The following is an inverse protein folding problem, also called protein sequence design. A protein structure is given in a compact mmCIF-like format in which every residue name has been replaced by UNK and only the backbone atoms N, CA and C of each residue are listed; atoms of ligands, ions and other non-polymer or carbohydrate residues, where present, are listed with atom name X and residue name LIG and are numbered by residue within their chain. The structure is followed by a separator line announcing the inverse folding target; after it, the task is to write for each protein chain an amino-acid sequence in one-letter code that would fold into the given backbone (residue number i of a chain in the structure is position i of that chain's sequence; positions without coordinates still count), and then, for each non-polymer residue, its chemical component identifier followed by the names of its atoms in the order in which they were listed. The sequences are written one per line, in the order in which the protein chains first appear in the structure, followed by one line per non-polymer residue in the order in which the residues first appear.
data_IF_545161788732
#
_entry.id   IF_545161788732
#
_cell.length_a   1.000
_cell.length_b   1.000
_cell.length_c   1.000
_cell.angle_alpha   90.00
_cell.angle_beta   90.00
_cell.angle_gamma   90.00
#
_symmetry.space_group_name_H-M   'P 1'
#
loop_
_entity.id
_entity.type
_entity.pdbx_description
1 polymer ?
#
# COMPACT_ATOMS: atom_id res chain seq x y z
N UNK A 1 -13.30 25.84 2.49
CA UNK A 1 -13.17 24.28 1.56
C UNK A 1 -13.91 24.49 1.09
N UNK A 2 -15.48 24.30 1.21
CA UNK A 2 -16.72 24.18 0.12
C UNK A 2 -16.84 24.57 -0.68
N UNK A 3 -16.44 25.80 -1.11
CA UNK A 3 -16.75 27.10 -2.14
C UNK A 3 -15.73 26.36 -3.14
N UNK A 4 -14.25 25.95 -2.57
CA UNK A 4 -13.54 25.26 -3.99
C UNK A 4 -14.14 23.95 -4.09
N UNK A 5 -14.42 23.18 -3.69
CA UNK A 5 -14.95 22.19 -4.16
C UNK A 5 -16.14 22.09 -5.40
N UNK A 6 -17.03 23.06 -4.88
CA UNK A 6 -18.41 23.50 -5.54
C UNK A 6 -17.37 23.88 -7.04
N UNK A 7 -16.54 24.81 -7.40
CA UNK A 7 -15.87 25.06 -8.41
C UNK A 7 -15.41 24.69 -8.89
N UNK A 8 -14.85 23.30 -8.33
CA UNK A 8 -13.81 22.30 -9.10
C UNK A 8 -15.06 21.28 -10.06
N UNK A 9 -16.50 21.38 -9.51
CA UNK A 9 -17.61 20.74 -10.06
C UNK A 9 -18.17 21.90 -10.83
N UNK A 10 -18.37 22.91 -10.99
CA UNK A 10 -18.66 23.89 -11.65
C UNK A 10 -18.19 24.32 -13.22
N UNK A 11 -16.45 24.87 -12.72
CA UNK A 11 -15.67 25.04 -13.70
C UNK A 11 -15.42 24.20 -14.85
N UNK A 12 -15.85 24.74 -16.51
CA UNK A 12 -15.60 23.63 -17.32
C UNK A 12 -13.92 23.85 -17.89
N UNK A 13 -13.44 22.93 -18.16
CA UNK A 13 -12.01 22.34 -18.91
C UNK A 13 -11.06 22.19 -17.43
N UNK A 14 -10.02 23.28 -17.63
CA UNK A 14 -8.79 23.41 -16.80
C UNK A 14 -9.23 23.97 -15.58
N UNK A 15 -9.01 23.50 -14.24
CA UNK A 15 -8.78 24.69 -13.05
C UNK A 15 -7.80 25.10 -13.06
N UNK A 16 -7.61 25.87 -12.51
CA UNK A 16 -6.19 26.73 -11.57
C UNK A 16 -6.92 27.84 -11.05
N UNK A 17 -5.80 28.61 -10.57
CA UNK A 17 -6.10 29.44 -9.52
C UNK A 17 -6.97 30.98 -10.24
N UNK A 18 -6.86 31.20 -11.40
CA UNK A 18 -7.35 32.31 -12.27
C UNK A 18 -8.49 31.52 -12.21
N UNK A 19 -8.69 30.81 -12.72
CA UNK A 19 -10.29 30.15 -12.78
C UNK A 19 -11.04 30.42 -11.69
N UNK A 20 -10.03 29.79 -10.45
CA UNK A 20 -11.09 29.96 -9.49
C UNK A 20 -11.15 31.38 -8.91
N UNK A 21 -10.68 32.08 -9.21
CA UNK A 21 -10.98 33.69 -9.02
C UNK A 21 -11.69 34.04 -9.96
N UNK A 22 -12.02 33.88 -11.04
CA UNK A 22 -13.26 34.28 -12.10
C UNK A 22 -14.39 33.51 -11.72
N UNK A 23 -14.60 32.59 -11.45
CA UNK A 23 -16.20 32.05 -11.12
C UNK A 23 -16.14 32.00 -9.42
N UNK A 24 -15.28 32.13 -8.84
CA UNK A 24 -15.41 32.07 -7.00
C UNK A 24 -15.27 33.82 -6.70
N UNK A 25 -15.61 33.54 -5.16
CA UNK A 25 -16.09 35.19 -4.58
C UNK A 25 -14.74 35.65 -4.21
N UNK A 26 -13.55 35.12 -4.30
CA UNK A 26 -12.39 35.55 -4.15
C UNK A 26 -11.50 35.83 -5.06
N UNK A 27 -10.34 36.99 -5.13
CA UNK A 27 -9.54 37.08 -6.24
C UNK A 27 -8.70 35.96 -6.43
N UNK A 28 -8.00 35.77 -7.34
CA UNK A 28 -6.97 34.20 -7.26
C UNK A 28 -6.05 34.46 -6.35
N UNK A 29 -5.26 35.45 -5.47
CA UNK A 29 -4.25 35.26 -4.90
C UNK A 29 -4.37 35.09 -3.27
N UNK A 30 -5.81 35.43 -3.39
CA UNK A 30 -6.70 34.49 -2.07
C UNK A 30 -6.45 33.02 -1.99
N UNK A 31 -7.30 32.52 -3.41
CA UNK A 31 -7.07 30.94 -3.68
C UNK A 31 -5.72 30.21 -3.36
N UNK A 32 -4.65 30.94 -4.02
CA UNK A 32 -3.59 31.13 -3.97
C UNK A 32 -2.47 30.61 -2.42
N UNK A 33 -2.82 31.32 -1.87
CA UNK A 33 -2.76 31.73 -0.10
C UNK A 33 -3.34 30.10 0.73
N UNK A 34 -4.97 30.25 0.14
CA UNK A 34 -5.46 29.25 1.00
C UNK A 34 -4.74 27.89 0.77
N UNK A 35 -4.36 27.47 -0.67
CA UNK A 35 -3.79 26.45 -1.19
C UNK A 35 -2.26 26.11 -0.59
N UNK A 36 -1.76 27.16 -0.04
CA UNK A 36 -0.53 26.84 0.83
C UNK A 36 -0.78 26.47 1.80
N UNK A 37 -1.93 26.49 2.67
CA UNK A 37 -2.42 26.09 4.19
C UNK A 37 -2.16 25.02 4.33
N UNK A 38 -1.40 24.17 5.00
CA UNK A 38 -1.93 22.47 5.80
C UNK A 38 -3.56 22.21 6.05
N UNK A 39 -3.93 21.46 5.28
CA UNK A 39 -5.22 21.00 5.70
C UNK A 39 -5.45 19.39 5.96
N UNK A 40 -6.40 18.94 6.54
CA UNK A 40 -6.73 17.68 7.52
C UNK A 40 -7.42 16.62 6.01
N UNK A 41 -6.80 16.05 5.44
CA UNK A 41 -7.32 15.49 4.29
C UNK A 41 -7.98 14.26 4.86
N UNK A 42 -6.96 13.71 5.38
CA UNK A 42 -7.21 12.20 5.97
C UNK A 42 -8.50 12.47 7.27
N UNK A 43 -8.82 13.19 8.24
CA UNK A 43 -9.74 13.50 8.83
C UNK A 43 -10.60 14.09 8.34
N UNK A 44 -10.95 15.35 7.01
CA UNK A 44 -11.92 15.48 6.08
C UNK A 44 -12.66 14.05 5.51
N UNK A 45 -11.71 13.33 4.77
CA UNK A 45 -12.34 12.13 3.76
C UNK A 45 -12.76 11.40 4.40
N UNK A 46 -11.96 10.69 5.49
CA UNK A 46 -12.72 9.58 6.39
C UNK A 46 -14.10 10.04 7.17
N UNK A 47 -14.32 11.02 7.62
CA UNK A 47 -15.66 11.54 7.84
C UNK A 47 -16.63 11.47 7.01
N UNK A 48 -16.17 11.80 5.25
CA UNK A 48 -17.08 12.01 4.53
C UNK A 48 -17.13 10.10 4.29
N UNK A 49 -16.21 9.58 4.36
CA UNK A 49 -16.32 8.39 4.32
C UNK A 49 -16.83 7.52 5.08
N UNK A 50 -17.46 7.94 6.20
CA UNK A 50 -17.27 7.03 7.30
C UNK A 50 -19.42 6.78 7.61
N UNK A 51 -19.75 7.83 7.10
CA UNK A 51 -21.74 7.70 6.86
C UNK A 51 -22.13 6.85 5.15
N UNK A 52 -21.18 6.41 5.08
CA UNK A 52 -21.39 5.35 3.53
C UNK A 52 -20.46 4.24 3.32
N UNK A 53 -19.96 3.83 4.03
CA UNK A 53 -18.97 2.60 4.68
C UNK A 53 -20.11 1.53 5.14
N UNK A 54 -19.81 0.16 4.57
CA UNK A 54 -19.81 -0.82 5.09
C UNK A 54 -18.77 -1.36 6.57
N UNK A 55 -19.05 -2.60 6.83
CA UNK A 55 -18.53 -3.03 7.95
C UNK A 55 -16.72 -3.75 7.94
N UNK A 56 -16.62 -4.31 6.45
CA UNK A 56 -15.74 -4.61 6.11
C UNK A 56 -14.70 -3.86 5.19
N UNK A 57 -14.22 -3.32 5.91
CA UNK A 57 -13.02 -2.21 5.41
C UNK A 57 -11.41 -2.53 5.75
N UNK A 58 -10.98 -2.07 4.55
CA UNK A 58 -9.48 -2.06 4.86
C UNK A 58 -8.73 -0.69 4.52
N UNK A 59 -7.49 -0.45 4.60
CA UNK A 59 -6.55 0.73 4.16
C UNK A 59 -6.13 -0.12 3.03
N UNK A 60 -6.16 0.90 1.90
CA UNK A 60 -5.16 0.49 0.83
C UNK A 60 -4.33 1.29 0.74
N UNK A 61 -2.93 1.12 0.66
CA UNK A 61 -1.37 1.54 0.53
C UNK A 61 -0.81 1.55 -0.61
N UNK A 62 -1.12 2.75 -1.47
CA UNK A 62 -0.82 2.62 -2.78
C UNK A 62 0.37 3.78 -3.47
N UNK A 63 1.77 3.43 -3.87
CA UNK A 63 2.53 4.52 -4.42
C UNK A 63 2.33 4.96 -5.86
N UNK A 64 1.43 5.80 -6.43
CA UNK A 64 1.50 5.94 -7.52
C UNK A 64 2.45 7.26 -8.13
N UNK A 65 2.34 7.51 -10.22
CA UNK A 65 3.12 8.49 -10.21
C UNK A 65 2.20 9.63 -10.88
N UNK A 66 2.60 10.56 -11.02
CA UNK A 66 2.30 12.06 -11.74
C UNK A 66 3.25 12.23 -12.46
N UNK A 67 3.84 12.36 -13.90
CA UNK A 67 4.36 12.60 -14.69
C UNK A 67 4.60 14.43 -15.00
N UNK A 68 5.95 14.88 -14.44
CA UNK A 68 5.98 15.74 -14.62
C UNK A 68 7.11 16.26 -15.11
N UNK A 69 6.95 17.60 -16.46
CA UNK A 69 8.13 18.03 -17.12
C UNK A 69 8.40 18.89 -16.69
N UNK A 70 7.89 20.12 -15.37
CA UNK A 70 8.99 21.11 -14.69
C UNK A 70 9.60 21.33 -14.22
N UNK A 71 10.78 21.79 -14.30
CA UNK A 71 11.78 22.00 -13.42
C UNK A 71 12.41 22.08 -12.14
N UNK A 72 11.05 23.08 -11.69
CA UNK A 72 11.06 23.61 -10.36
C UNK A 72 9.77 23.17 -9.19
N UNK A 73 9.15 21.80 -9.85
CA UNK A 73 8.43 21.39 -8.88
C UNK A 73 9.56 20.60 -7.60
N UNK A 74 8.66 20.78 -6.20
CA UNK A 74 9.70 19.93 -5.18
C UNK A 74 9.10 18.61 -5.37
N UNK A 75 10.56 17.85 -4.76
CA UNK A 75 10.52 16.44 -4.41
C UNK A 75 10.50 15.66 -5.65
N UNK A 76 10.24 16.39 -7.36
CA UNK A 76 10.58 15.72 -8.43
C UNK A 76 11.86 15.09 -8.74
N UNK A 77 11.61 13.78 -9.00
CA UNK A 77 12.97 12.89 -8.91
C UNK A 77 12.97 11.72 -9.82
N UNK A 78 13.25 10.48 -9.96
CA UNK A 78 13.12 9.65 -10.67
C UNK A 78 12.87 8.66 -9.79
N UNK A 79 11.87 7.86 -10.61
CA UNK A 79 11.27 6.59 -9.73
C UNK A 79 10.77 5.47 -10.21
N UNK A 80 10.74 4.24 -9.94
CA UNK A 80 10.67 3.07 -10.68
C UNK A 80 9.53 2.66 -11.05
N UNK A 81 8.97 2.48 -12.65
CA UNK A 81 7.66 2.45 -13.11
C UNK A 81 7.32 1.19 -13.74
N UNK A 82 7.00 0.52 -12.93
CA UNK A 82 6.62 -1.03 -13.75
C UNK A 82 6.43 -1.20 -14.60
N UNK A 83 5.08 -0.57 -15.40
CA UNK A 83 4.41 -0.31 -16.33
C UNK A 83 5.58 0.28 -17.51
N UNK A 84 6.61 1.15 -17.35
CA UNK A 84 7.52 1.50 -18.14
C UNK A 84 8.67 0.72 -18.19
N UNK A 85 8.72 0.05 -17.37
CA UNK A 85 10.28 -1.10 -16.81
C UNK A 85 11.06 -0.35 -16.55
N UNK A 86 11.30 1.00 -16.48
CA UNK A 86 12.21 2.04 -16.04
C UNK A 86 12.30 3.18 -15.38
N UNK A 87 13.18 3.44 -14.78
CA UNK A 87 13.21 5.24 -13.91
C UNK A 87 12.69 6.12 -14.85
N UNK A 88 11.43 6.97 -13.98
CA UNK A 88 10.86 7.86 -15.12
C UNK A 88 11.15 8.83 -13.85
N UNK A 89 11.41 10.11 -14.62
CA UNK A 89 11.35 11.69 -14.04
C UNK A 89 9.55 11.66 -13.74
N UNK A 90 9.30 11.70 -12.67
CA UNK A 90 7.61 11.94 -12.09
C UNK A 90 7.85 12.56 -10.93
N UNK A 91 6.86 12.86 -9.83
CA UNK A 91 5.99 12.94 -8.96
C UNK A 91 5.60 11.20 -8.48
N UNK A 92 6.09 10.79 -7.10
CA UNK A 92 5.35 10.09 -6.57
C UNK A 92 4.81 10.13 -5.68
N UNK A 93 3.06 9.92 -5.38
CA UNK A 93 2.67 10.07 -4.10
C UNK A 93 1.87 8.59 -3.37
N UNK A 94 1.99 8.77 -2.28
CA UNK A 94 1.78 7.34 -1.53
C UNK A 94 0.13 7.78 -1.11
N UNK A 95 -0.31 7.03 -2.12
CA UNK A 95 -1.71 7.18 -1.97
C UNK A 95 -2.14 6.37 -0.63
N UNK A 96 -3.36 6.81 0.15
CA UNK A 96 -4.31 5.92 1.16
C UNK A 96 -5.60 6.37 0.74
N UNK A 97 -5.97 4.95 0.66
CA UNK A 97 -8.08 4.62 0.50
C UNK A 97 -8.44 3.48 1.61
N UNK A 98 -9.54 3.77 1.47
CA UNK A 98 -10.23 3.08 2.40
C UNK A 98 -11.25 1.96 1.46
N UNK A 99 -10.91 0.71 1.30
CA UNK A 99 -11.45 0.02 0.40
C UNK A 99 -12.79 -0.62 1.44
N UNK A 100 -13.98 -0.59 0.71
CA UNK A 100 -15.01 -1.05 1.02
C UNK A 100 -15.71 -2.63 0.27
N UNK A 101 -15.22 -3.87 1.19
CA UNK A 101 -16.03 -5.02 0.46
C UNK A 101 -17.52 -5.25 0.41
N UNK A 102 -18.07 -4.43 1.53
CA UNK A 102 -19.50 -4.72 1.02
C UNK A 102 -20.10 -4.18 0.03
N UNK A 103 -19.44 -2.60 -0.12
CA UNK A 103 -20.07 -1.67 -1.40
C UNK A 103 -18.98 -1.71 -2.76
N UNK A 104 -17.71 -2.78 -2.34
CA UNK A 104 -17.39 -2.91 -3.89
C UNK A 104 -16.52 -1.39 -4.25
N UNK A 105 -16.49 -0.69 -3.28
CA UNK A 105 -15.55 0.60 -3.87
C UNK A 105 -14.53 0.96 -2.82
N UNK A 106 -13.79 2.15 -3.17
CA UNK A 106 -12.39 2.55 -2.37
C UNK A 106 -12.89 3.66 -2.59
N UNK A 107 -12.59 4.62 -1.26
CA UNK A 107 -12.81 6.18 -0.93
C UNK A 107 -11.11 6.06 -0.64
N UNK A 108 -10.79 7.63 -1.64
CA UNK A 108 -9.28 8.13 -1.14
C UNK A 108 -9.12 9.09 0.11
N UNK A 109 -8.41 8.98 0.81
CA UNK A 109 -8.05 9.45 2.49
C UNK A 109 -7.27 10.35 1.75
N UNK A 110 -6.11 10.53 1.86
CA UNK A 110 -5.01 11.36 1.96
C UNK A 110 -3.77 11.08 0.77
N UNK A 111 -3.05 11.85 -0.07
CA UNK A 111 -1.50 11.42 -0.81
C UNK A 111 -0.46 12.49 -0.54
N UNK A 112 0.34 11.30 0.38
CA UNK A 112 1.40 11.92 0.59
C UNK A 112 2.82 11.99 -0.71
N UNK A 113 3.36 13.42 -1.18
CA UNK A 113 4.08 13.37 -1.71
C UNK A 113 5.39 12.38 -1.36
N UNK A 114 6.71 11.86 -1.98
CA UNK A 114 7.45 11.08 -1.70
C UNK A 114 8.77 11.78 -2.12
N UNK A 115 9.66 12.19 -1.17
CA UNK A 115 10.60 12.44 -1.15
C UNK A 115 11.82 11.64 -2.19
N UNK A 116 12.47 12.45 -3.18
CA UNK A 116 13.41 11.98 -3.80
C UNK A 116 14.70 10.92 -3.00
N UNK A 117 15.18 9.97 -3.49
CA UNK A 117 16.27 9.15 -3.00
C UNK A 117 17.12 10.20 -2.29
N UNK A 118 17.86 11.09 -3.21
CA UNK A 118 18.77 12.32 -2.48
C UNK A 118 18.38 12.48 -1.35
N UNK A 119 16.69 12.87 -1.15
CA UNK A 119 16.58 13.42 0.49
C UNK A 119 16.34 13.01 1.44
N UNK A 120 15.73 11.09 0.96
CA UNK A 120 15.77 10.20 1.61
C UNK A 120 17.08 9.99 2.44
N UNK A 121 18.12 9.77 1.71
CA UNK A 121 19.77 9.59 1.90
C UNK A 121 19.89 10.67 3.14
N UNK A 122 19.85 11.80 2.56
CA UNK A 122 20.10 12.93 3.38
C UNK A 122 19.38 12.31 5.34
N UNK A 123 18.44 11.58 5.22
CA UNK A 123 17.81 11.34 6.86
C UNK A 123 17.96 9.85 6.73
N UNK A 124 18.48 9.33 5.84
CA UNK A 124 18.94 7.98 6.25
C UNK A 124 17.98 7.25 6.15
N UNK A 125 16.94 7.48 5.44
CA UNK A 125 15.61 6.80 5.04
C UNK A 125 15.78 5.63 3.85
N UNK A 126 15.60 4.79 3.69
CA UNK A 126 15.35 4.09 3.03
C UNK A 126 13.51 4.10 2.05
N UNK A 127 13.32 3.96 0.81
CA UNK A 127 12.08 4.49 0.64
C UNK A 127 10.99 3.58 1.36
N UNK A 128 11.52 2.05 1.62
CA UNK A 128 10.50 1.16 2.38
C UNK A 128 10.02 2.16 3.81
N UNK A 129 11.07 2.69 4.33
CA UNK A 129 10.88 3.48 5.96
C UNK A 129 10.62 4.73 5.82
N UNK A 130 10.62 5.02 4.79
CA UNK A 130 9.65 6.61 3.89
C UNK A 130 8.13 6.06 4.44
N UNK A 131 7.45 5.45 3.63
CA UNK A 131 6.24 4.50 3.59
C UNK A 131 5.81 4.28 4.96
N UNK A 132 6.65 3.59 5.72
CA UNK A 132 5.83 3.01 6.92
C UNK A 132 5.80 4.45 8.04
N UNK A 133 6.94 5.59 7.56
CA UNK A 133 6.70 6.74 7.98
C UNK A 133 5.43 7.52 8.17
N UNK A 134 4.92 7.10 6.49
CA UNK A 134 3.63 7.97 6.27
C UNK A 134 2.31 6.95 7.17
N UNK A 135 2.55 5.90 7.00
CA UNK A 135 1.70 5.24 7.91
C UNK A 135 1.45 5.77 9.33
N UNK A 136 2.82 5.56 10.06
CA UNK A 136 3.18 5.70 11.54
C UNK A 136 2.39 6.74 11.52
N UNK A 137 2.94 8.25 11.26
CA UNK A 137 2.46 9.51 11.27
C UNK A 137 0.93 9.73 11.89
N UNK A 138 0.13 8.44 10.92
CA UNK A 138 -1.46 8.29 10.87
C UNK A 138 -1.86 7.54 10.84
N UNK A 139 -1.37 6.37 12.05
CA UNK A 139 -1.70 5.32 13.06
C UNK A 139 -2.91 5.06 13.71
N UNK A 140 -3.02 6.22 14.54
CA UNK A 140 -3.82 6.07 15.30
C UNK A 140 -5.26 6.49 15.00
N UNK A 141 -5.31 7.36 13.40
CA UNK A 141 -6.62 7.93 12.83
C UNK A 141 -7.10 6.49 11.70
N UNK A 142 -6.05 6.10 11.17
CA UNK A 142 -6.10 4.52 10.44
C UNK A 142 -6.92 3.69 11.18
N UNK A 143 -6.17 3.49 12.87
CA UNK A 143 -6.59 2.35 13.12
C UNK A 143 -8.49 2.67 14.02
N UNK A 144 -8.98 3.65 14.01
CA UNK A 144 -9.71 4.02 14.44
C UNK A 144 -11.03 3.07 12.97
N UNK A 145 -10.88 3.26 11.81
CA UNK A 145 -11.40 3.12 10.67
C UNK A 145 -11.14 1.11 10.79
N UNK A 146 -9.96 0.63 10.78
CA UNK A 146 -9.38 -0.77 10.43
C UNK A 146 -8.22 -1.02 10.69
N UNK A 147 -7.71 -2.08 11.67
CA UNK A 147 -6.65 -2.87 11.95
C UNK A 147 -6.05 -3.64 10.01
N UNK A 148 -6.77 -3.47 8.98
CA UNK A 148 -6.13 -4.54 7.94
C UNK A 148 -5.51 -3.15 7.36
N UNK A 149 -4.35 -3.48 6.30
CA UNK A 149 -3.79 -2.54 5.78
C UNK A 149 -3.23 -3.82 4.30
N UNK A 150 -4.00 -3.13 3.07
CA UNK A 150 -3.58 -3.71 1.43
C UNK A 150 -2.97 -2.97 0.96
N UNK A 151 -1.71 -4.08 0.86
CA UNK A 151 -0.83 -3.22 -0.21
C UNK A 151 -0.10 -4.25 -1.14
N UNK A 152 0.52 -3.85 -2.57
CA UNK A 152 0.99 -4.84 -3.48
C UNK A 152 2.30 -5.68 -3.29
N UNK A 153 2.33 -6.15 -3.84
CA UNK A 153 3.41 -7.37 -3.66
C UNK A 153 4.50 -6.61 -3.44
N UNK A 154 5.34 -5.34 -3.99
CA UNK A 154 6.36 -4.56 -3.57
C UNK A 154 6.75 -4.39 -1.76
N UNK A 155 5.47 -4.61 -1.33
CA UNK A 155 5.20 -4.39 0.16
C UNK A 155 5.32 -6.12 0.82
N UNK A 156 5.68 -6.87 0.38
CA UNK A 156 5.83 -8.06 0.88
C UNK A 156 7.14 -8.49 1.58
N UNK A 157 7.80 -7.44 1.99
CA UNK A 157 9.02 -7.57 2.41
C UNK A 157 9.02 -7.56 3.87
N UNK A 158 9.96 -8.04 4.77
CA UNK A 158 9.75 -8.49 6.31
C UNK A 158 9.90 -6.76 6.69
N UNK A 159 10.58 -6.35 6.28
CA UNK A 159 10.75 -4.97 7.06
C UNK A 159 9.38 -4.05 6.72
N UNK A 160 8.82 -3.68 5.67
CA UNK A 160 7.33 -3.87 6.20
C UNK A 160 6.76 -4.09 6.16
N UNK A 161 6.46 -5.44 6.32
CA UNK A 161 5.69 -6.00 6.77
C UNK A 161 5.94 -5.97 8.31
N UNK A 162 6.85 -6.35 9.11
CA UNK A 162 7.47 -6.17 10.79
C UNK A 162 6.61 -4.56 10.90
N UNK A 163 7.71 -3.56 10.45
CA UNK A 163 6.90 -2.42 10.66
C UNK A 163 5.32 -1.83 11.14
N UNK A 164 4.89 -2.92 10.00
CA UNK A 164 3.12 -2.48 9.74
C UNK A 164 2.76 -3.16 11.16
N UNK A 165 3.03 -3.92 11.15
CA UNK A 165 2.66 -5.35 12.60
C UNK A 165 2.95 -4.89 13.99
N UNK A 166 4.20 -4.18 13.61
CA UNK A 166 4.65 -2.98 15.18
C UNK A 166 3.54 -1.56 15.26
N UNK A 167 2.64 -1.79 14.51
CA UNK A 167 1.86 -0.69 14.40
C UNK A 167 0.21 -0.93 14.46
N UNK A 168 0.76 -1.97 15.10
CA UNK A 168 -0.85 -3.18 15.37
C UNK A 168 -2.13 -3.13 14.16
N UNK A 169 -1.20 -3.03 13.01
CA UNK A 169 -1.95 -3.42 11.77
C UNK A 169 -1.87 -4.53 10.68
N UNK A 170 -3.03 -5.42 10.52
CA UNK A 170 -2.30 -6.72 9.85
C UNK A 170 -2.02 -5.92 8.34
N UNK A 171 -1.27 -6.92 7.78
CA UNK A 171 -1.10 -6.73 6.51
C UNK A 171 -1.45 -7.61 5.53
N UNK A 172 -2.20 -7.43 4.29
CA UNK A 172 -2.78 -8.48 3.35
C UNK A 172 -2.32 -7.86 1.96
N UNK A 173 -1.34 -8.75 1.79
CA UNK A 173 -0.32 -8.08 0.41
C UNK A 173 -0.30 -9.97 -0.37
N UNK A 174 -0.30 -9.37 -1.45
CA UNK A 174 0.36 -10.35 -2.62
C UNK A 174 1.88 -10.87 -2.42
N UNK A 175 2.08 -11.77 -2.51
CA UNK A 175 3.67 -12.46 -2.77
C UNK A 175 3.92 -12.24 -4.18
N UNK A 176 5.11 -11.87 -3.58
CA UNK A 176 6.51 -11.46 -5.38
C UNK A 176 6.12 -12.86 -5.81
N UNK A 177 6.35 -12.91 -7.30
CA UNK A 177 7.05 -13.97 -7.66
C UNK A 177 7.75 -14.47 -7.74
N UNK A 178 9.03 -13.86 -6.93
CA UNK A 178 10.53 -14.69 -6.32
C UNK A 178 10.50 -14.78 -4.98
N UNK A 179 9.02 -15.08 -4.44
CA UNK A 179 9.15 -15.27 -3.13
C UNK A 179 9.83 -16.53 -2.44
N UNK A 180 10.40 -16.56 -1.79
CA UNK A 180 10.79 -17.74 -1.18
C UNK A 180 10.14 -18.18 -0.21
N UNK A 181 10.07 -19.41 -0.14
CA UNK A 181 9.22 -20.35 1.11
C UNK A 181 10.19 -21.16 1.95
N UNK A 182 10.14 -21.54 2.98
CA UNK A 182 10.73 -22.50 3.21
C UNK A 182 9.75 -23.33 4.74
N UNK A 183 9.86 -25.12 4.29
CA UNK A 183 8.62 -25.61 5.75
C UNK A 183 9.13 -25.89 6.75
N UNK A 184 8.80 -25.22 7.75
CA UNK A 184 8.88 -25.17 9.13
C UNK A 184 9.18 -26.73 9.15
N UNK A 185 10.61 -27.41 9.68
CA UNK A 185 11.17 -28.62 9.99
C UNK A 185 10.18 -28.66 11.83
N UNK A 186 9.44 -29.93 11.73
CA UNK A 186 9.22 -30.26 12.94
C UNK A 186 9.92 -31.67 13.74
N UNK A 187 11.44 -31.93 12.69
CA UNK A 187 12.43 -32.68 13.00
C UNK A 187 13.20 -31.52 14.51
N UNK A 188 13.59 -32.71 15.44
CA UNK A 188 14.07 -31.88 16.62
C UNK A 188 16.06 -32.09 16.32
N UNK A 189 16.59 -31.08 16.87
CA UNK A 189 18.16 -30.73 16.25
C UNK A 189 18.99 -32.16 17.05
N UNK A 190 19.48 -32.97 15.98
CA UNK A 190 20.24 -34.10 16.17
C UNK A 190 21.22 -33.94 17.13
N UNK A 191 22.01 -33.21 17.59
CA UNK A 191 23.01 -32.46 18.21
C UNK A 191 23.94 -32.89 17.46
N UNK A 192 23.96 -33.39 15.85
CA UNK A 192 25.38 -34.09 15.33
C UNK A 192 26.00 -32.51 14.77
N UNK A 193 26.98 -32.10 14.29
CA UNK A 193 27.90 -31.08 13.75
C UNK A 193 27.27 -31.26 12.51
N UNK A 194 26.68 -30.56 11.05
CA UNK A 194 25.69 -30.23 10.10
C UNK A 194 24.79 -29.35 10.52
N UNK A 195 24.41 -28.59 9.13
CA UNK A 195 23.33 -27.81 9.11
C UNK A 195 21.84 -28.32 9.19
N UNK A 196 21.36 -27.57 10.36
CA UNK A 196 20.12 -28.13 10.48
C UNK A 196 19.42 -28.97 9.34
N UNK A 197 18.27 -29.61 9.05
CA UNK A 197 17.47 -29.61 8.21
C UNK A 197 16.58 -28.57 8.21
N UNK A 198 16.83 -27.92 8.30
CA UNK A 198 16.05 -26.17 8.42
C UNK A 198 16.12 -25.75 6.91
N UNK A 199 14.74 -26.33 6.08
CA UNK A 199 14.32 -26.12 4.91
C UNK A 199 14.82 -27.53 4.10
N UNK A 200 14.29 -28.24 3.87
CA UNK A 200 13.83 -29.65 2.44
C UNK A 200 13.52 -28.07 1.48
N UNK A 201 14.19 -28.14 0.92
CA UNK A 201 14.22 -28.02 -0.98
C UNK A 201 13.69 -26.25 -1.32
N UNK A 202 14.22 -25.40 -2.01
CA UNK A 202 14.14 -24.46 -2.57
C UNK A 202 13.05 -24.96 -3.65
N UNK A 203 11.31 -24.48 -3.46
CA UNK A 203 10.47 -24.24 -3.94
C UNK A 203 10.12 -22.90 -4.51
N UNK A 204 10.19 -22.49 -5.60
CA UNK A 204 9.20 -21.04 -5.85
C UNK A 204 7.76 -21.60 -6.13
N UNK A 205 7.44 -20.66 -5.40
CA UNK A 205 6.00 -20.89 -5.00
C UNK A 205 5.06 -21.10 -6.63
N UNK A 206 5.57 -20.96 -7.98
CA UNK A 206 5.16 -20.67 -9.08
C UNK A 206 5.56 -22.61 -9.81
N UNK A 207 5.99 -23.16 -9.14
CA UNK A 207 7.01 -24.73 -9.38
C UNK A 207 6.32 -25.56 -9.25
N UNK A 208 5.37 -25.53 -8.11
CA UNK A 208 4.99 -26.75 -7.11
C UNK A 208 3.42 -26.71 -8.15
N UNK A 209 3.24 -27.94 -9.36
CA UNK A 209 2.15 -28.26 -9.47
C UNK A 209 1.57 -29.35 -9.02
N UNK A 210 1.56 -29.65 -7.58
CA UNK A 210 0.99 -30.70 -6.80
C UNK A 210 0.69 -30.26 -5.74
N UNK A 211 -0.90 -30.62 -5.70
CA UNK A 211 -1.83 -29.70 -4.62
C UNK A 211 -1.26 -30.51 -3.60
N UNK A 212 -0.71 -31.96 -3.09
CA UNK A 212 -0.46 -32.48 -2.39
C UNK A 212 0.62 -32.45 -1.57
N UNK A 213 1.59 -31.64 -1.95
CA UNK A 213 3.08 -30.96 -1.14
C UNK A 213 2.27 -29.58 -0.33
N UNK A 214 1.24 -28.81 -0.57
CA UNK A 214 0.66 -27.86 -0.08
C UNK A 214 -0.55 -28.23 0.19
N UNK A 215 -1.13 -29.23 1.65
CA UNK A 215 -2.33 -29.22 2.33
C UNK A 215 -2.79 -27.97 2.52
N UNK A 216 -2.32 -26.70 2.48
CA UNK A 216 -3.28 -25.75 2.61
C UNK A 216 -3.39 -24.88 1.52
N UNK A 217 -2.97 -25.08 0.22
CA UNK A 217 -3.00 -24.48 -0.57
C UNK A 217 -4.08 -25.30 -1.56
N UNK A 218 -5.37 -24.79 -1.60
CA UNK A 218 -6.25 -25.44 -2.88
C UNK A 218 -6.53 -23.98 -3.96
N UNK A 219 -6.24 -24.74 -5.05
CA UNK A 219 -6.37 -23.89 -6.65
C UNK A 219 -7.63 -23.27 -6.45
N UNK A 220 -8.93 -24.13 -6.31
CA UNK A 220 -10.02 -24.11 -6.13
C UNK A 220 -10.97 -23.58 -5.06
N UNK A 221 -10.95 -23.18 -3.89
CA UNK A 221 -10.80 -23.08 -3.12
C UNK A 221 -10.56 -21.59 -2.75
N UNK A 222 -11.20 -20.78 -2.42
CA UNK A 222 -11.61 -19.45 -1.65
C UNK A 222 -10.82 -19.88 -0.40
N UNK A 223 -9.73 -19.04 0.06
CA UNK A 223 -8.75 -18.87 1.05
C UNK A 223 -9.41 -18.63 2.01
N UNK A 224 -10.36 -19.57 2.88
CA UNK A 224 -10.52 -19.44 4.44
C UNK A 224 -9.54 -19.37 5.39
N UNK A 225 -9.37 -18.35 5.43
CA UNK A 225 -8.58 -18.12 7.21
C UNK A 225 -7.62 -19.30 7.29
N UNK A 226 -6.47 -19.15 6.59
CA UNK A 226 -4.92 -20.27 7.24
C UNK A 226 -4.16 -19.08 6.79
N UNK A 227 -4.00 -19.17 8.23
CA UNK A 227 -2.84 -18.23 8.39
C UNK A 227 -1.07 -19.16 7.98
N UNK A 228 -0.89 -18.67 7.20
CA UNK A 228 0.32 -19.45 7.04
C UNK A 228 1.09 -18.28 7.85
N UNK A 229 2.39 -19.33 9.22
CA UNK A 229 3.05 -18.56 10.38
C UNK A 229 4.26 -18.92 9.59
N UNK A 230 4.80 -18.08 8.87
CA UNK A 230 6.66 -18.30 8.90
C UNK A 230 6.88 -17.93 10.63
N UNK A 231 7.18 -18.48 11.47
CA UNK A 231 7.87 -17.99 12.35
C UNK A 231 8.84 -17.53 12.13
N UNK A 232 9.23 -16.09 12.70
CA UNK A 232 10.64 -15.48 12.12
C UNK A 232 10.97 -15.14 13.90
N UNK A 233 12.35 -15.53 14.54
CA UNK A 233 12.53 -15.30 15.88
C UNK A 233 11.23 -15.44 16.66
N UNK A 234 10.53 -16.88 16.65
CA UNK A 234 9.73 -17.01 17.84
C UNK A 234 8.15 -16.25 17.61
N UNK A 235 7.71 -14.98 16.80
CA UNK A 235 6.53 -14.29 16.12
C UNK A 235 6.07 -15.23 15.21
N UNK A 236 4.39 -15.24 15.97
CA UNK A 236 3.96 -15.66 14.62
C UNK A 236 3.32 -14.89 13.69
N UNK A 237 3.28 -14.55 12.31
CA UNK A 237 2.71 -13.54 11.73
C UNK A 237 2.03 -14.16 10.46
N UNK A 238 0.39 -13.65 11.28
CA UNK A 238 -0.11 -14.40 10.12
C UNK A 238 -0.56 -13.56 8.53
N UNK A 239 0.01 -14.43 7.95
CA UNK A 239 0.00 -14.10 6.71
C UNK A 239 -1.40 -14.44 5.82
N UNK A 240 -2.36 -13.94 5.31
CA UNK A 240 -3.45 -13.86 5.04
C UNK A 240 -3.66 -14.66 3.71
N UNK A 241 -3.26 -15.27 2.74
CA UNK A 241 -3.01 -15.66 1.34
C UNK A 241 -4.06 -15.79 0.67
N UNK A 242 -4.80 -14.69 0.05
CA UNK A 242 -5.91 -14.39 -0.98
C UNK A 242 -5.67 -14.74 -1.87
N UNK A 243 -4.19 -15.24 -2.62
CA UNK A 243 -3.76 -15.02 -3.99
C UNK A 243 -3.57 -15.82 -4.94
N UNK A 244 -4.11 -17.25 -4.84
CA UNK A 244 -4.41 -18.42 -5.73
C UNK A 244 -5.63 -18.11 -6.29
N UNK A 245 -6.65 -17.68 -5.98
CA UNK A 245 -8.07 -17.34 -6.32
C UNK A 245 -7.89 -16.26 -7.96
N UNK A 246 -7.15 -15.01 -7.35
CA UNK A 246 -7.01 -14.31 -8.39
C UNK A 246 -6.34 -14.25 -9.41
N UNK A 247 -4.94 -15.23 -9.52
CA UNK A 247 -4.37 -15.67 -10.48
C UNK A 247 -5.23 -16.41 -11.26
N UNK A 248 -6.13 -17.42 -11.11
CA UNK A 248 -6.94 -18.27 -11.94
C UNK A 248 -8.12 -17.07 -13.00
N UNK A 249 -8.52 -16.00 -11.98
CA UNK A 249 -9.61 -15.18 -12.84
C UNK A 249 -9.07 -14.78 -14.01
N UNK A 250 -7.63 -14.04 -13.73
CA UNK A 250 -7.11 -13.34 -15.08
C UNK A 250 -6.34 -14.82 -15.91
N UNK A 251 -6.47 -15.75 -16.22
CA UNK A 251 -5.46 -16.60 -16.81
C UNK A 251 -6.58 -17.34 -17.95
N UNK A 252 -8.04 -17.34 -17.34
CA UNK A 252 -9.19 -17.67 -18.01
C UNK A 252 -9.86 -16.35 -19.28
N UNK A 253 -8.95 -15.56 -19.27
CA UNK A 253 -9.79 -14.32 -20.31
C UNK A 253 -8.50 -13.92 -21.20
#
# INVERSE_FOLDING_TARGET
MLEVLLLHLIIPGRINFLQLGRYGRFGEQRYRQQFGRRFDWLSFNANLAGSQIGNRVAIAFDPSYISKSGKCTPYLGRFWSGCARMAKRCLEISGIGLIDMDLHTCFHLEAVQTPPAKTLEQVKYTLIDWYLHVLRTRKERLLRLTNYVVADAYFSKSTFVDGVLEMGFHVISRFRDDAYFRYLTTEQPTGKRGRLPSAQSKQSYLSSSKEEDYPYFSTKQTFRQQSLVPQYDGQSYTARVHHATYRNIYRDR
#
